data_IF_026358609036
#
_entry.id   IF_026358609036
#
_cell.length_a   1.000
_cell.length_b   1.000
_cell.length_c   1.000
_cell.angle_alpha   90.00
_cell.angle_beta   90.00
_cell.angle_gamma   90.00
#
_symmetry.space_group_name_H-M   'P 1'
#
loop_
_entity.id
_entity.type
_entity.pdbx_description
1 polymer ?
#
# COMPACT_ATOMS: atom_id res chain seq x y z
N UNK A 1 -34.03 19.61 50.75
CA UNK A 1 -33.76 18.56 51.09
C UNK A 1 -32.59 18.48 49.48
N UNK A 2 -31.34 17.88 49.30
CA UNK A 2 -30.25 18.70 48.19
C UNK A 2 -30.31 17.87 47.36
N UNK A 3 -30.86 19.01 46.40
CA UNK A 3 -30.61 18.59 44.33
C UNK A 3 -28.97 18.58 44.65
N UNK A 4 -27.93 18.89 45.40
CA UNK A 4 -26.83 18.58 45.39
C UNK A 4 -26.25 17.04 45.82
N UNK A 5 -27.14 16.62 46.77
CA UNK A 5 -26.69 15.12 46.76
C UNK A 5 -27.35 14.11 45.55
N UNK A 6 -28.23 14.30 44.84
CA UNK A 6 -28.45 13.85 44.38
C UNK A 6 -27.93 14.38 42.67
N UNK A 7 -27.31 15.29 42.20
CA UNK A 7 -26.14 15.69 41.37
C UNK A 7 -24.80 14.64 41.76
N UNK A 8 -24.42 15.09 42.73
CA UNK A 8 -22.97 14.20 43.08
C UNK A 8 -23.24 12.61 43.26
N UNK A 9 -24.47 12.23 43.53
CA UNK A 9 -24.75 10.41 43.46
C UNK A 9 -24.49 10.17 42.02
N UNK A 10 -25.56 11.51 41.29
CA UNK A 10 -25.73 10.73 39.49
C UNK A 10 -24.03 10.68 38.83
N UNK A 11 -23.27 11.61 39.71
CA UNK A 11 -22.10 11.40 38.63
C UNK A 11 -21.00 10.54 39.31
N UNK A 12 -21.29 10.06 40.47
CA UNK A 12 -21.01 9.04 41.06
C UNK A 12 -21.08 7.56 40.46
N UNK A 13 -22.50 7.97 39.93
CA UNK A 13 -23.13 6.20 40.10
C UNK A 13 -22.76 6.01 38.30
N UNK A 14 -22.45 7.13 37.66
CA UNK A 14 -22.22 7.35 36.27
C UNK A 14 -20.80 6.77 35.85
N UNK A 15 -19.40 7.54 36.98
CA UNK A 15 -18.43 7.01 37.13
C UNK A 15 -18.20 6.01 37.90
N UNK A 16 -19.35 5.13 38.67
CA UNK A 16 -19.23 3.75 39.07
C UNK A 16 -19.58 3.07 38.08
N UNK A 17 -20.28 3.11 37.09
CA UNK A 17 -20.98 2.28 35.99
C UNK A 17 -19.94 2.71 35.14
N UNK A 18 -19.39 3.82 34.35
CA UNK A 18 -17.97 3.53 33.87
C UNK A 18 -17.16 2.87 33.72
N UNK A 19 -16.56 3.02 35.65
CA UNK A 19 -15.40 1.72 35.97
C UNK A 19 -15.73 0.83 36.03
N UNK A 20 -17.09 0.49 36.24
CA UNK A 20 -17.16 -1.20 36.55
C UNK A 20 -17.33 -1.54 34.78
N UNK A 21 -17.93 -0.67 33.74
CA UNK A 21 -17.54 -0.91 32.00
C UNK A 21 -16.42 -1.16 31.91
N UNK A 22 -15.31 -0.48 32.60
CA UNK A 22 -13.75 -0.54 32.40
C UNK A 22 -12.86 -2.00 33.09
N UNK A 23 -13.40 -2.36 34.25
CA UNK A 23 -13.07 -3.19 35.23
C UNK A 23 -13.94 -4.86 34.52
N UNK A 24 -15.02 -5.08 33.72
CA UNK A 24 -15.73 -6.02 32.87
C UNK A 24 -15.45 -6.19 31.74
N UNK A 25 -14.31 -5.50 31.03
CA UNK A 25 -14.02 -5.85 29.77
C UNK A 25 -12.35 -5.60 30.00
N UNK A 26 -11.90 -6.40 30.62
CA UNK A 26 -10.54 -6.96 30.71
C UNK A 26 -9.87 -7.58 29.79
N UNK A 27 -10.87 -7.89 28.41
CA UNK A 27 -10.77 -8.75 27.70
C UNK A 27 -9.19 -8.42 27.00
N UNK A 28 -7.70 -9.11 27.51
CA UNK A 28 -6.92 -8.63 26.37
C UNK A 28 -7.10 -9.40 25.09
N UNK A 29 -6.55 -8.39 24.19
CA UNK A 29 -6.86 -9.05 22.79
C UNK A 29 -5.19 -9.56 22.24
N UNK A 30 -4.86 -10.38 22.03
CA UNK A 30 -3.42 -10.62 21.27
C UNK A 30 -2.57 -10.56 22.47
N UNK A 31 -2.86 -11.47 23.40
CA UNK A 31 -1.35 -11.79 24.72
C UNK A 31 -0.82 -12.84 23.68
N UNK A 32 0.78 -12.85 23.93
CA UNK A 32 1.28 -13.48 23.10
C UNK A 32 1.68 -15.27 23.07
N UNK A 33 1.26 -15.36 24.40
CA UNK A 33 1.04 -16.54 24.88
C UNK A 33 -0.50 -17.10 23.96
N UNK A 34 -1.66 -16.47 23.61
CA UNK A 34 -2.60 -16.94 23.03
C UNK A 34 -2.11 -17.58 21.92
N UNK A 35 -1.38 -16.59 20.92
CA UNK A 35 -1.48 -16.79 19.87
C UNK A 35 -0.59 -17.85 19.43
N UNK A 36 0.82 -18.26 20.76
CA UNK A 36 1.79 -19.45 20.35
C UNK A 36 0.58 -20.31 20.62
N UNK A 37 -0.60 -20.72 21.48
CA UNK A 37 -1.02 -21.86 22.24
C UNK A 37 -1.93 -22.17 20.72
N UNK A 38 -2.20 -21.30 19.71
CA UNK A 38 -3.41 -20.96 18.88
C UNK A 38 -2.74 -23.04 17.46
N UNK A 39 -3.78 -23.40 17.33
CA UNK A 39 -4.01 -24.26 16.70
C UNK A 39 -3.67 -23.71 14.99
N UNK A 40 -3.20 -24.66 14.32
CA UNK A 40 -2.17 -23.96 13.03
C UNK A 40 -3.40 -23.47 11.62
N UNK A 41 -4.84 -23.95 12.25
CA UNK A 41 -5.54 -23.50 11.34
C UNK A 41 -6.29 -21.60 11.35
N UNK A 42 -5.86 -21.45 13.15
CA UNK A 42 -6.60 -20.14 13.08
C UNK A 42 -5.50 -19.15 13.17
N UNK A 43 -3.98 -19.52 13.09
CA UNK A 43 -3.04 -19.16 12.17
C UNK A 43 -2.88 -18.87 10.98
N UNK A 44 -3.27 -19.91 10.17
CA UNK A 44 -3.09 -19.62 8.48
C UNK A 44 -4.33 -18.65 8.19
N UNK A 45 -5.66 -18.36 8.80
CA UNK A 45 -6.34 -17.79 8.33
C UNK A 45 -6.93 -16.63 9.24
N UNK A 46 -5.47 -16.60 9.78
CA UNK A 46 -5.53 -14.99 11.02
C UNK A 46 -7.08 -15.22 12.10
N UNK A 47 -7.59 -16.07 12.02
CA UNK A 47 -8.76 -16.23 12.47
C UNK A 47 -8.53 -15.11 14.32
N UNK A 48 -7.90 -15.55 15.22
CA UNK A 48 -7.23 -14.58 16.05
C UNK A 48 -7.63 -13.50 16.29
N UNK A 49 -7.60 -12.65 14.92
CA UNK A 49 -8.51 -11.49 14.92
C UNK A 49 -9.90 -11.28 14.74
N UNK A 50 -10.16 -12.25 14.73
CA UNK A 50 -11.71 -12.18 14.71
C UNK A 50 -12.65 -11.83 16.24
N UNK A 51 -12.02 -12.25 16.85
CA UNK A 51 -12.39 -12.07 18.32
C UNK A 51 -12.01 -10.15 18.78
N UNK A 52 -10.91 -9.84 18.40
CA UNK A 52 -11.11 -8.11 18.01
C UNK A 52 -11.56 -7.58 17.33
N UNK A 53 -11.84 -7.93 15.93
CA UNK A 53 -12.83 -7.48 14.91
C UNK A 53 -14.61 -7.33 15.43
N UNK A 54 -15.20 -8.60 16.18
CA UNK A 54 -16.11 -8.54 16.35
C UNK A 54 -16.46 -7.55 18.14
N UNK A 55 -15.59 -7.48 18.82
CA UNK A 55 -15.77 -6.37 20.09
C UNK A 55 -15.42 -5.11 19.58
N UNK A 56 -14.81 -4.51 18.56
CA UNK A 56 -14.49 -3.49 17.46
C UNK A 56 -15.64 -2.90 17.33
N UNK A 57 -16.50 -4.28 16.87
CA UNK A 57 -17.99 -3.46 16.10
C UNK A 57 -18.81 -3.26 17.54
N UNK A 58 -19.41 -3.20 18.18
CA UNK A 58 -19.50 -2.98 19.32
C UNK A 58 -19.02 -1.67 20.52
N UNK A 59 -17.66 -1.65 20.50
CA UNK A 59 -16.76 -1.45 21.82
C UNK A 59 -15.64 -0.22 21.24
N UNK A 60 -15.54 0.95 21.43
CA UNK A 60 -14.13 1.23 21.45
C UNK A 60 -12.80 0.91 21.76
N UNK A 61 -11.79 0.21 20.83
CA UNK A 61 -10.74 -0.32 21.75
C UNK A 61 -9.73 0.73 22.44
N UNK A 62 -9.24 -0.01 23.31
CA UNK A 62 -8.14 1.30 24.40
C UNK A 62 -7.13 0.19 24.19
N UNK A 63 -6.06 1.07 24.25
CA UNK A 63 -4.62 0.68 24.27
C UNK A 63 -4.49 -0.27 25.66
N UNK A 64 -4.74 -0.24 26.71
CA UNK A 64 -4.73 -1.48 27.65
C UNK A 64 -5.37 -2.22 27.50
N UNK A 65 -6.28 -2.83 26.48
CA UNK A 65 -6.67 -4.03 26.14
C UNK A 65 -5.71 -4.34 25.23
N UNK A 66 -5.23 -4.21 24.71
CA UNK A 66 -3.63 -5.09 23.61
C UNK A 66 -3.24 -5.57 24.62
N UNK A 67 -2.70 -6.90 24.21
CA UNK A 67 -1.69 -7.71 24.56
C UNK A 67 -0.47 -7.35 24.64
N UNK A 68 0.37 -8.18 24.93
CA UNK A 68 2.10 -8.08 25.06
C UNK A 68 2.46 -8.34 23.39
N UNK A 69 3.34 -7.27 23.13
CA UNK A 69 3.86 -7.28 21.35
C UNK A 69 4.98 -8.52 22.12
N UNK A 70 5.66 -9.12 20.84
CA UNK A 70 6.01 -10.61 20.74
C UNK A 70 7.30 -10.34 21.39
N UNK A 71 8.72 -11.12 22.17
CA UNK A 71 9.85 -10.78 22.52
C UNK A 71 10.57 -10.76 21.53
N UNK A 72 10.79 -11.12 20.41
CA UNK A 72 11.21 -10.72 19.24
C UNK A 72 10.96 -9.34 18.45
N UNK A 73 9.78 -8.85 18.51
CA UNK A 73 9.04 -7.71 18.11
C UNK A 73 9.56 -6.64 18.79
N UNK A 74 10.27 -6.29 20.14
CA UNK A 74 10.48 -5.31 20.86
C UNK A 74 11.52 -4.69 20.40
N UNK A 75 11.42 -3.42 20.51
CA UNK A 75 12.31 -2.18 20.04
C UNK A 75 13.54 -2.71 20.58
N UNK A 76 14.07 -3.43 21.92
CA UNK A 76 15.15 -3.30 22.30
C UNK A 76 16.17 -3.97 21.64
N UNK A 77 15.43 -5.74 21.42
CA UNK A 77 16.11 -6.13 20.35
C UNK A 77 16.39 -6.02 18.94
N UNK A 78 15.14 -5.22 18.38
CA UNK A 78 15.27 -4.63 17.01
C UNK A 78 16.36 -3.59 16.61
N UNK A 79 16.65 -2.89 17.71
CA UNK A 79 17.27 -1.51 18.35
C UNK A 79 19.06 -2.38 18.30
N UNK A 80 19.26 -3.02 19.09
CA UNK A 80 20.60 -3.71 18.84
C UNK A 80 20.92 -4.78 17.77
N UNK A 81 19.72 -5.07 16.90
CA UNK A 81 20.53 -6.22 15.56
C UNK A 81 20.33 -4.86 14.37
N UNK A 82 19.72 -3.19 14.62
CA UNK A 82 20.33 -2.77 13.87
C UNK A 82 20.91 -2.12 14.23
N UNK A 83 21.50 -1.63 15.41
CA UNK A 83 22.81 -0.87 15.89
C UNK A 83 24.36 -1.66 15.40
N UNK A 84 24.07 -3.44 15.27
CA UNK A 84 25.09 -4.09 15.46
C UNK A 84 25.47 -3.70 13.82
N UNK A 85 24.45 -3.54 12.77
CA UNK A 85 24.87 -3.19 11.20
C UNK A 85 25.31 -1.80 11.39
N UNK A 86 24.80 -1.34 12.21
CA UNK A 86 25.51 0.49 11.86
C UNK A 86 26.63 0.22 12.08
N UNK A 87 27.32 -0.35 13.13
CA UNK A 87 28.94 -0.06 13.53
C UNK A 87 29.66 -0.84 12.15
N UNK A 88 28.99 -1.73 11.54
CA UNK A 88 29.91 -1.84 10.36
C UNK A 88 30.09 -1.43 8.91
N UNK A 89 29.17 -0.38 8.45
CA UNK A 89 28.69 0.33 7.94
C UNK A 89 29.13 1.74 7.71
N UNK A 90 28.81 2.47 8.84
CA UNK A 90 29.25 3.80 9.52
C UNK A 90 30.42 4.70 8.79
N UNK A 91 31.07 3.82 8.74
CA UNK A 91 32.23 4.49 7.72
C UNK A 91 32.92 4.33 6.38
N UNK A 92 31.63 3.27 6.05
CA UNK A 92 31.78 3.09 4.68
C UNK A 92 30.71 4.08 3.70
N UNK A 93 31.62 4.61 2.43
CA UNK A 93 31.82 5.53 1.68
C UNK A 93 29.50 5.34 0.81
N UNK A 94 29.24 6.18 0.42
CA UNK A 94 27.50 6.67 0.12
C UNK A 94 26.93 5.81 1.35
N UNK A 95 25.43 5.85 0.76
CA UNK A 95 24.08 5.46 1.52
C UNK A 95 24.50 4.29 2.67
N UNK A 96 25.22 4.96 3.56
CA UNK A 96 25.94 3.45 4.79
C UNK A 96 24.38 3.23 5.59
N UNK A 97 23.76 4.42 6.21
CA UNK A 97 22.30 3.58 6.63
C UNK A 97 21.57 2.90 6.19
N UNK A 98 20.95 2.92 4.88
CA UNK A 98 20.53 2.81 4.33
C UNK A 98 21.13 0.96 3.85
N UNK A 99 22.46 1.20 3.59
CA UNK A 99 23.12 -0.66 3.50
C UNK A 99 23.35 -1.22 4.91
N UNK A 100 23.15 -0.19 5.94
CA UNK A 100 22.82 -1.14 7.74
C UNK A 100 21.80 -1.59 7.96
N UNK A 101 20.73 -1.20 7.20
CA UNK A 101 19.13 -1.75 7.52
C UNK A 101 19.06 -2.64 6.22
N UNK A 102 19.58 -2.70 5.30
CA UNK A 102 19.05 -3.61 4.75
C UNK A 102 20.38 -4.74 5.30
N UNK A 103 21.31 -4.78 5.23
CA UNK A 103 22.74 -5.76 6.21
C UNK A 103 21.57 -6.67 7.31
N UNK A 104 20.88 -5.59 8.35
CA UNK A 104 20.04 -6.09 9.73
C UNK A 104 18.98 -6.93 9.34
N UNK A 105 17.97 -6.95 8.25
CA UNK A 105 16.67 -7.51 8.10
C UNK A 105 17.17 -8.74 6.86
N UNK A 106 18.57 -8.66 6.66
CA UNK A 106 18.85 -8.97 4.98
C UNK A 106 18.15 -10.63 4.57
N UNK A 107 18.17 -11.42 5.88
CA UNK A 107 17.60 -12.48 5.76
C UNK A 107 16.42 -12.97 5.53
N UNK A 108 15.41 -12.14 6.20
CA UNK A 108 13.87 -11.65 6.37
C UNK A 108 13.62 -10.68 5.00
N UNK A 109 14.17 -9.98 3.97
CA UNK A 109 14.25 -9.75 2.71
C UNK A 109 14.19 -10.71 1.89
N UNK A 110 15.39 -11.56 2.00
CA UNK A 110 16.00 -13.03 1.04
C UNK A 110 14.58 -13.45 1.02
N UNK A 111 14.50 -14.23 2.54
CA UNK A 111 13.14 -15.53 2.40
C UNK A 111 11.60 -14.32 1.88
N UNK A 112 11.17 -13.18 2.01
CA UNK A 112 10.32 -12.19 1.47
C UNK A 112 10.60 -12.47 -0.10
N UNK A 113 11.22 -12.36 -0.36
CA UNK A 113 11.66 -12.22 -2.03
C UNK A 113 11.84 -13.46 -2.58
N UNK A 114 11.94 -14.35 -1.85
CA UNK A 114 12.09 -15.81 -2.56
C UNK A 114 10.10 -16.50 -2.93
N UNK A 115 9.52 -16.27 -1.40
CA UNK A 115 8.36 -16.91 -1.10
C UNK A 115 7.36 -15.59 -2.31
N UNK A 116 7.76 -14.56 -2.50
CA UNK A 116 7.07 -13.88 -3.95
C UNK A 116 7.01 -14.48 -5.06
N UNK A 117 8.53 -15.04 -5.39
CA UNK A 117 8.68 -15.69 -6.71
C UNK A 117 7.97 -16.60 -6.89
N UNK A 118 7.77 -17.51 -5.57
CA UNK A 118 6.79 -18.60 -5.60
C UNK A 118 5.29 -18.25 -5.72
N UNK A 119 5.03 -17.41 -5.02
CA UNK A 119 3.78 -16.97 -5.70
C UNK A 119 3.49 -16.31 -7.09
N UNK A 120 4.48 -15.58 -7.39
CA UNK A 120 4.28 -14.96 -8.63
C UNK A 120 4.48 -15.94 -10.03
N UNK A 121 5.15 -17.44 -9.73
CA UNK A 121 5.00 -18.62 -10.32
C UNK A 121 3.73 -19.19 -10.63
N UNK A 122 2.97 -19.37 -8.88
CA UNK A 122 1.67 -20.22 -9.61
C UNK A 122 0.68 -19.41 -10.19
N UNK A 123 0.71 -17.80 -9.82
CA UNK A 123 -0.02 -16.59 -10.59
C UNK A 123 0.37 -16.88 -12.48
N UNK A 124 1.38 -17.07 -12.71
CA UNK A 124 1.89 -17.42 -13.98
C UNK A 124 1.62 -18.94 -14.68
N UNK A 125 1.05 -19.63 -13.88
CA UNK A 125 1.08 -20.88 -14.12
C UNK A 125 -1.23 -20.93 -14.18
N UNK A 126 -1.38 -19.74 -13.95
CA UNK A 126 -3.22 -19.51 -13.78
C UNK A 126 -3.74 -19.44 -15.57
N UNK A 127 -2.39 -18.77 -16.41
CA UNK A 127 -3.12 -18.73 -17.38
C UNK A 127 -3.04 -19.71 -18.55
N UNK A 128 -2.03 -21.22 -17.93
CA UNK A 128 -1.48 -22.39 -18.34
C UNK A 128 -2.33 -22.82 -18.31
N UNK A 129 -3.54 -23.28 -17.00
CA UNK A 129 -4.12 -24.13 -16.09
C UNK A 129 -4.83 -24.29 -16.99
N UNK A 130 -5.86 -22.80 -16.86
CA UNK A 130 -7.03 -22.08 -18.01
C UNK A 130 -7.08 -22.97 -19.53
N UNK A 131 -5.90 -22.61 -19.99
CA UNK A 131 -5.88 -22.99 -21.73
C UNK A 131 -6.39 -24.48 -21.35
N UNK A 132 -5.62 -25.42 -20.70
CA UNK A 132 -5.72 -27.16 -21.00
C UNK A 132 -7.03 -27.01 -20.41
N UNK A 133 -7.61 -26.04 -19.44
CA UNK A 133 -9.10 -26.93 -19.76
C UNK A 133 -10.07 -26.55 -19.91
N UNK A 134 -9.38 -25.02 -21.27
CA UNK A 134 -10.36 -24.58 -22.47
C UNK A 134 -10.07 -26.57 -23.20
N UNK A 135 -8.99 -26.46 -23.45
CA UNK A 135 -8.73 -27.65 -24.00
C UNK A 135 -9.27 -28.51 -23.69
N UNK A 136 -9.23 -29.38 -22.77
CA UNK A 136 -10.25 -30.16 -22.34
C UNK A 136 -11.66 -30.47 -22.87
N UNK A 137 -12.14 -29.11 -22.50
CA UNK A 137 -13.35 -28.93 -22.86
C UNK A 137 -13.31 -29.21 -24.82
N UNK A 138 -12.63 -28.79 -25.48
CA UNK A 138 -12.77 -28.69 -26.99
C UNK A 138 -12.74 -30.00 -27.20
N UNK A 139 -12.32 -31.28 -26.71
CA UNK A 139 -12.04 -32.78 -26.66
C UNK A 139 -12.71 -34.08 -25.99
N UNK A 140 -13.82 -34.28 -26.96
CA UNK A 140 -14.84 -35.35 -26.68
C UNK A 140 -14.87 -36.20 -26.20
N UNK A 141 -12.60 -36.59 -26.45
CA UNK A 141 -12.57 -37.91 -26.11
C UNK A 141 -11.73 -38.04 -24.86
N UNK A 142 -11.88 -36.92 -24.52
CA UNK A 142 -10.89 -36.99 -23.05
C UNK A 142 -11.30 -37.96 -21.95
N UNK A 143 -10.50 -38.49 -20.87
CA UNK A 143 -11.43 -38.63 -19.83
C UNK A 143 -12.11 -37.80 -19.07
N UNK A 144 -13.14 -38.11 -18.19
CA UNK A 144 -13.91 -37.06 -16.96
C UNK A 144 -12.71 -36.90 -16.05
N UNK A 145 -11.84 -38.03 -15.42
CA UNK A 145 -11.49 -37.74 -14.71
C UNK A 145 -10.37 -36.73 -14.34
N UNK A 146 -9.99 -36.09 -16.13
CA UNK A 146 -8.71 -35.29 -16.15
C UNK A 146 -9.31 -33.71 -15.60
N UNK A 147 -10.52 -33.87 -16.19
CA UNK A 147 -11.56 -32.25 -16.25
C UNK A 147 -11.26 -32.10 -14.44
N UNK A 148 -11.59 -33.32 -13.41
CA UNK A 148 -11.84 -33.31 -12.38
C UNK A 148 -10.32 -33.02 -11.45
N UNK A 149 -9.51 -33.48 -12.07
CA UNK A 149 -8.08 -33.42 -11.39
C UNK A 149 -7.52 -31.72 -12.08
N UNK A 150 -7.76 -31.31 -13.51
CA UNK A 150 -7.59 -30.05 -14.07
C UNK A 150 -8.19 -28.74 -12.90
N UNK A 151 -9.67 -28.63 -12.64
CA UNK A 151 -10.59 -27.98 -11.50
C UNK A 151 -9.71 -27.98 -10.48
N UNK A 152 -9.45 -29.25 -9.63
CA UNK A 152 -9.14 -29.26 -8.74
C UNK A 152 -7.89 -28.81 -8.09
N UNK A 153 -6.84 -28.81 -9.19
CA UNK A 153 -5.29 -28.73 -9.37
C UNK A 153 -5.93 -26.62 -9.24
N UNK A 154 -6.42 -26.29 -10.36
CA UNK A 154 -6.85 -24.88 -10.29
C UNK A 154 -7.22 -24.25 -8.67
N UNK A 155 -8.00 -24.86 -8.07
CA UNK A 155 -8.58 -24.39 -6.61
C UNK A 155 -7.61 -24.49 -5.45
N UNK A 156 -6.91 -25.62 -5.72
CA UNK A 156 -5.89 -25.39 -4.67
C UNK A 156 -4.66 -25.06 -5.06
N UNK A 157 -4.32 -24.26 -6.08
CA UNK A 157 -2.78 -23.88 -6.65
C UNK A 157 -3.46 -22.24 -6.32
N UNK A 158 -4.84 -22.04 -6.87
CA UNK A 158 -5.44 -20.54 -6.53
C UNK A 158 -5.37 -20.10 -4.97
N UNK A 159 -5.66 -21.00 -4.00
CA UNK A 159 -6.23 -21.01 -2.52
C UNK A 159 -4.81 -21.31 -2.12
N UNK A 160 -3.60 -22.03 -2.14
CA UNK A 160 -3.07 -21.87 -1.90
C UNK A 160 -1.98 -20.46 -1.90
N UNK A 161 -1.55 -19.71 -3.25
CA UNK A 161 -1.50 -18.81 -3.94
C UNK A 161 -2.23 -17.42 -2.79
N UNK A 162 -3.17 -17.99 -2.68
CA UNK A 162 -4.13 -16.05 -1.65
C UNK A 162 -3.61 -16.43 -0.36
N UNK A 163 -3.60 -17.79 0.03
CA UNK A 163 -3.14 -17.71 1.82
C UNK A 163 -1.58 -17.69 1.79
N UNK A 164 -0.44 -17.95 1.12
CA UNK A 164 0.60 -17.82 0.87
C UNK A 164 1.07 -16.06 0.71
N UNK A 165 0.03 -15.18 -0.30
CA UNK A 165 0.34 -14.13 -0.55
C UNK A 165 0.09 -13.15 1.03
N UNK A 166 -1.51 -13.48 1.67
CA UNK A 166 -1.34 -12.79 2.64
C UNK A 166 -0.56 -12.73 3.86
N UNK A 167 -0.07 -13.73 4.01
CA UNK A 167 1.04 -14.69 5.04
C UNK A 167 2.16 -13.67 4.40
N UNK A 168 2.82 -13.65 3.15
CA UNK A 168 4.06 -12.83 3.09
C UNK A 168 4.28 -11.35 3.48
N UNK A 169 2.38 -10.34 3.21
CA UNK A 169 2.24 -8.88 2.78
C UNK A 169 2.04 -8.88 4.50
N UNK A 170 1.39 -9.80 5.33
CA UNK A 170 2.05 -10.00 6.83
C UNK A 170 3.82 -9.52 7.67
N UNK A 171 4.09 -10.45 7.02
CA UNK A 171 5.56 -10.61 7.44
C UNK A 171 6.41 -9.48 6.78
N UNK A 172 6.19 -8.98 5.71
CA UNK A 172 6.53 -7.68 5.38
C UNK A 172 6.42 -6.66 5.49
N UNK A 173 5.08 -6.84 6.18
CA UNK A 173 4.34 -5.49 7.12
C UNK A 173 5.30 -5.56 8.54
N UNK A 174 5.63 -6.30 8.94
CA UNK A 174 6.38 -6.65 10.07
C UNK A 174 7.43 -6.44 9.91
N UNK A 175 8.35 -6.52 8.99
CA UNK A 175 9.79 -5.90 8.85
C UNK A 175 9.62 -4.51 8.63
N UNK A 176 8.87 -4.24 8.09
CA UNK A 176 8.92 -2.36 7.88
C UNK A 176 8.72 -2.11 9.06
N UNK A 177 8.04 -2.26 10.07
CA UNK A 177 7.45 -1.80 11.68
C UNK A 177 8.90 -2.22 12.54
N UNK A 178 9.32 -3.51 12.14
CA UNK A 178 10.61 -3.52 13.14
C UNK A 178 11.59 -2.92 12.58
N UNK A 179 11.44 -2.62 11.64
CA UNK A 179 13.06 -1.56 10.81
C UNK A 179 12.99 0.17 10.87
N UNK A 180 11.71 0.55 10.97
CA UNK A 180 11.14 1.39 11.40
C UNK A 180 10.98 1.86 12.48
N UNK A 181 10.48 0.96 13.78
CA UNK A 181 11.00 1.37 15.19
C UNK A 181 12.53 1.18 15.63
N UNK A 182 13.38 0.10 15.12
CA UNK A 182 14.95 0.29 15.23
C UNK A 182 15.21 1.34 14.87
N UNK A 183 14.91 2.54 13.72
CA UNK A 183 15.29 3.25 13.45
C UNK A 183 15.22 4.73 14.03
N UNK A 184 13.89 4.95 14.40
CA UNK A 184 13.12 5.69 15.55
C UNK A 184 14.18 5.73 16.90
N UNK A 185 14.48 4.68 17.23
CA UNK A 185 15.68 4.10 18.52
C UNK A 185 16.44 4.62 18.36
N UNK A 186 17.11 4.13 17.42
CA UNK A 186 18.61 4.72 16.37
C UNK A 186 18.52 6.37 16.32
N UNK A 187 17.61 6.77 16.05
CA UNK A 187 17.98 8.02 15.91
C UNK A 187 17.68 9.16 17.50
N UNK A 188 17.04 8.45 18.39
CA UNK A 188 16.77 9.01 19.80
C UNK A 188 17.78 8.69 20.60
N UNK A 189 17.99 7.38 20.60
CA UNK A 189 19.52 7.31 21.26
C UNK A 189 20.53 8.49 20.55
N UNK A 190 21.04 8.62 19.49
CA UNK A 190 21.83 9.54 18.86
C UNK A 190 21.25 10.92 18.93
N UNK A 191 20.43 11.44 19.57
CA UNK A 191 19.54 13.05 20.18
C UNK A 191 20.49 13.11 21.29
N UNK A 192 20.35 12.12 22.23
CA UNK A 192 20.40 12.17 23.57
C UNK A 192 22.03 11.81 23.95
N UNK A 193 22.83 12.07 23.01
CA UNK A 193 24.51 11.94 23.09
C UNK A 193 24.60 13.31 22.02
N UNK A 194 24.15 14.07 21.83
CA UNK A 194 24.46 15.32 20.72
C UNK A 194 23.55 16.28 21.56
N UNK A 195 25.03 17.08 21.89
CA UNK A 195 24.71 18.17 22.98
C UNK A 195 24.11 19.44 21.96
N UNK A 196 22.66 20.14 22.47
CA UNK A 196 22.07 21.37 21.51
C UNK A 196 23.08 22.22 21.03
N UNK A 197 24.04 22.52 22.03
CA UNK A 197 24.97 23.55 22.13
C UNK A 197 25.98 23.20 20.98
N UNK A 198 26.39 21.43 20.22
CA UNK A 198 27.08 21.47 19.47
C UNK A 198 26.45 21.43 18.10
N UNK A 199 24.47 20.80 17.88
CA UNK A 199 23.96 20.93 16.74
C UNK A 199 23.77 22.06 16.61
N UNK A 200 24.40 22.43 15.30
CA UNK A 200 24.00 23.72 15.05
C UNK A 200 23.39 23.91 13.47
N UNK A 201 23.00 22.36 13.35
CA UNK A 201 22.78 21.63 11.66
C UNK A 201 21.57 21.43 11.52
N UNK A 202 20.81 21.02 12.82
CA UNK A 202 19.69 20.50 12.50
C UNK A 202 18.56 20.60 13.95
N UNK A 203 17.85 21.85 13.50
CA UNK A 203 16.94 22.18 14.45
C UNK A 203 15.92 20.83 15.16
N UNK A 204 15.51 21.16 16.27
CA UNK A 204 14.47 20.30 17.02
C UNK A 204 13.12 19.69 15.94
N UNK A 205 12.87 20.63 15.43
CA UNK A 205 11.53 20.25 14.46
C UNK A 205 12.15 19.48 13.34
N UNK A 206 13.45 19.76 12.78
CA UNK A 206 13.80 18.78 11.83
C UNK A 206 14.10 17.00 12.47
N UNK A 207 14.52 17.27 13.39
CA UNK A 207 15.25 15.65 14.52
C UNK A 207 13.32 15.24 14.54
N UNK A 208 12.50 15.98 15.11
CA UNK A 208 11.27 15.52 15.19
C UNK A 208 10.38 15.24 13.66
N UNK A 209 10.87 15.80 12.55
CA UNK A 209 10.48 15.13 11.03
C UNK A 209 11.52 14.01 10.47
N UNK A 210 12.40 13.87 10.82
CA UNK A 210 13.00 12.00 10.70
C UNK A 210 12.44 11.26 11.05
N UNK A 211 12.23 11.26 12.44
CA UNK A 211 11.23 10.35 12.82
C UNK A 211 9.93 10.20 12.67
N UNK A 212 9.29 11.42 12.61
CA UNK A 212 8.11 11.27 12.42
C UNK A 212 7.21 10.68 10.42
N UNK A 213 8.19 11.45 9.58
CA UNK A 213 7.80 11.56 8.23
C UNK A 213 8.97 10.74 7.72
N UNK A 214 10.37 10.94 8.10
CA UNK A 214 11.66 10.10 7.26
C UNK A 214 11.44 8.34 7.83
N UNK A 215 11.44 8.25 8.84
CA UNK A 215 11.59 6.71 9.63
C UNK A 215 10.40 6.11 8.89
N UNK A 216 9.49 7.09 8.77
CA UNK A 216 8.35 5.64 8.42
C UNK A 216 8.29 5.44 6.65
N UNK A 217 9.30 6.10 5.88
CA UNK A 217 9.23 5.90 5.01
C UNK A 217 9.71 4.35 4.88
N UNK A 218 10.90 3.76 5.85
CA UNK A 218 11.07 2.38 5.82
C UNK A 218 10.20 1.78 5.88
N UNK A 219 8.63 1.57 6.49
CA UNK A 219 7.99 0.68 6.82
C UNK A 219 7.66 0.96 5.10
N UNK A 220 7.13 1.69 4.41
CA UNK A 220 6.66 1.61 3.08
C UNK A 220 7.71 0.72 2.44
N UNK A 221 9.27 1.11 2.23
CA UNK A 221 10.31 0.54 0.98
C UNK A 221 10.10 -0.83 2.14
N UNK A 222 10.06 -1.26 3.31
CA UNK A 222 9.69 -2.78 3.47
C UNK A 222 8.68 -3.91 3.01
N UNK A 223 7.46 -2.99 2.74
CA UNK A 223 6.20 -3.55 2.17
C UNK A 223 6.38 -3.79 1.17
N UNK A 224 6.75 -2.54 0.31
CA UNK A 224 7.14 -2.98 -1.46
C UNK A 224 8.50 -3.31 -1.70
N UNK A 225 9.03 -3.85 -1.22
CA UNK A 225 10.56 -4.23 -1.49
C UNK A 225 11.07 -5.50 -2.10
N UNK A 226 9.81 -6.45 -1.57
CA UNK A 226 10.02 -7.44 -2.40
C UNK A 226 8.93 -8.13 -3.76
N UNK A 227 7.88 -6.85 -3.60
CA UNK A 227 6.75 -6.60 -4.79
C UNK A 227 7.75 -6.18 -6.18
N UNK A 228 8.48 -5.09 -5.66
CA UNK A 228 9.49 -4.28 -6.97
C UNK A 228 10.78 -5.77 -7.56
N UNK A 229 10.70 -6.32 -6.63
CA UNK A 229 11.87 -7.33 -7.10
C UNK A 229 11.46 -8.38 -8.04
N UNK A 230 9.67 -9.06 -7.83
CA UNK A 230 8.90 -9.92 -8.32
C UNK A 230 8.43 -8.98 -9.59
N UNK A 231 8.50 -8.08 -10.00
CA UNK A 231 7.66 -7.33 -10.76
C UNK A 231 8.49 -7.72 -12.45
N UNK A 232 9.94 -7.33 -13.03
CA UNK A 232 10.38 -7.79 -13.53
C UNK A 232 10.75 -8.89 -14.82
N UNK A 233 10.40 -9.88 -13.25
CA UNK A 233 10.51 -11.42 -13.43
C UNK A 233 8.78 -11.43 -14.00
N UNK A 234 7.73 -11.58 -13.75
CA UNK A 234 6.58 -11.58 -14.15
C UNK A 234 6.37 -10.52 -15.40
N UNK A 235 7.08 -9.58 -15.99
CA UNK A 235 7.02 -9.23 -17.18
C UNK A 235 7.20 -9.81 -18.12
N UNK A 236 8.86 -10.05 -17.81
CA UNK A 236 9.76 -11.12 -18.95
C UNK A 236 9.05 -11.89 -19.79
N UNK A 237 8.35 -12.81 -17.92
CA UNK A 237 7.80 -14.14 -18.35
C UNK A 237 6.46 -13.97 -19.36
N UNK A 238 5.54 -13.18 -18.69
CA UNK A 238 5.02 -12.60 -19.47
C UNK A 238 4.40 -12.20 -21.49
N UNK A 239 5.62 -12.00 -21.29
CA UNK A 239 5.93 -11.17 -22.51
C UNK A 239 6.70 -12.27 -23.22
N UNK A 240 7.50 -12.77 -22.52
CA UNK A 240 7.35 -14.66 -23.18
C UNK A 240 6.44 -15.27 -23.79
N UNK A 241 5.85 -15.33 -22.63
CA UNK A 241 4.48 -16.25 -22.98
C UNK A 241 3.60 -15.54 -24.42
N UNK A 242 3.60 -14.26 -24.40
CA UNK A 242 2.55 -13.91 -25.30
C UNK A 242 3.45 -14.26 -26.76
N UNK A 243 4.64 -14.00 -26.94
CA UNK A 243 5.42 -14.13 -28.13
C UNK A 243 5.30 -15.95 -28.56
N UNK A 244 5.17 -16.35 -27.22
CA UNK A 244 5.33 -18.00 -27.71
C UNK A 244 3.70 -18.29 -28.17
N UNK A 245 2.37 -17.63 -27.69
CA UNK A 245 1.00 -18.01 -28.26
C UNK A 245 0.85 -17.05 -29.21
N UNK A 246 1.12 -15.52 -29.55
CA UNK A 246 0.59 -14.87 -30.68
C UNK A 246 1.83 -14.84 -31.63
N UNK A 247 3.39 -15.18 -31.77
CA UNK A 247 4.22 -14.97 -32.73
C UNK A 247 4.61 -13.33 -32.73
N UNK A 248 4.73 -13.06 -34.18
CA UNK A 248 5.16 -11.79 -34.55
C UNK A 248 3.70 -10.89 -34.26
N UNK A 249 2.74 -11.12 -34.07
CA UNK A 249 1.53 -10.58 -33.82
C UNK A 249 1.85 -9.73 -32.16
N UNK A 250 2.23 -9.99 -31.29
CA UNK A 250 2.62 -9.41 -30.00
C UNK A 250 2.63 -8.04 -30.27
N UNK A 251 3.26 -7.96 -30.96
CA UNK A 251 4.18 -6.71 -31.51
C UNK A 251 3.37 -5.66 -31.65
N UNK A 252 2.26 -5.87 -32.14
CA UNK A 252 1.24 -4.81 -32.29
C UNK A 252 0.71 -3.95 -30.95
N UNK A 253 0.88 -5.58 -30.10
CA UNK A 253 0.53 -4.90 -28.61
C UNK A 253 1.76 -4.20 -27.86
N UNK A 254 2.96 -4.35 -27.86
CA UNK A 254 4.02 -3.31 -27.94
C UNK A 254 3.54 -2.35 -28.26
N UNK A 255 3.17 -2.13 -29.14
CA UNK A 255 3.33 -0.69 -30.11
C UNK A 255 2.33 -0.01 -28.89
N UNK A 256 0.94 -0.60 -28.90
CA UNK A 256 -0.18 -0.16 -28.02
C UNK A 256 0.56 0.35 -26.62
N UNK A 257 0.76 -0.60 -26.18
CA UNK A 257 1.89 -0.83 -24.90
C UNK A 257 2.66 0.81 -24.70
N UNK A 258 3.88 1.05 -25.82
CA UNK A 258 4.34 1.91 -25.86
C UNK A 258 3.54 3.62 -25.86
N UNK A 259 2.77 3.28 -26.87
CA UNK A 259 2.04 4.34 -27.03
C UNK A 259 0.63 5.03 -25.80
N UNK A 260 0.58 3.97 -25.12
CA UNK A 260 -0.38 4.11 -23.47
C UNK A 260 0.74 4.77 -22.57
N UNK A 261 1.94 4.35 -22.63
CA UNK A 261 3.13 4.58 -21.66
C UNK A 261 3.10 6.42 -22.74
N UNK A 262 3.73 7.03 -23.31
CA UNK A 262 3.67 7.87 -23.86
C UNK A 262 2.33 9.00 -23.63
N UNK A 263 1.65 8.39 -23.43
CA UNK A 263 0.34 8.91 -22.92
C UNK A 263 0.36 9.56 -21.61
N UNK A 264 0.64 8.09 -20.49
CA UNK A 264 0.09 8.35 -19.08
C UNK A 264 2.06 9.39 -18.74
N UNK A 265 2.80 9.26 -19.57
CA UNK A 265 4.06 10.67 -19.71
C UNK A 265 3.17 11.92 -19.72
N UNK A 266 2.92 12.43 -20.74
CA UNK A 266 1.92 13.64 -20.62
C UNK A 266 0.93 14.02 -19.71
N UNK A 267 0.08 12.89 -19.77
CA UNK A 267 -1.19 13.04 -18.63
C UNK A 267 -0.24 13.53 -17.07
N UNK A 268 0.96 12.80 -16.45
CA UNK A 268 1.09 13.15 -15.45
C UNK A 268 2.21 14.29 -15.71
N UNK A 269 2.49 14.96 -16.55
CA UNK A 269 3.45 15.81 -16.73
C UNK A 269 2.25 16.96 -16.66
N UNK A 270 1.00 17.27 -17.01
CA UNK A 270 0.00 17.97 -17.17
C UNK A 270 -0.27 18.07 -15.88
N UNK A 271 -0.60 17.09 -14.90
CA UNK A 271 -0.89 16.93 -13.75
C UNK A 271 -0.26 17.10 -12.71
N UNK A 272 1.17 17.37 -12.57
CA UNK A 272 2.41 17.72 -11.95
C UNK A 272 2.56 19.04 -12.16
N UNK A 273 2.18 19.54 -13.27
CA UNK A 273 1.94 21.32 -13.59
C UNK A 273 0.84 22.01 -13.23
N UNK A 274 -0.20 21.33 -13.40
CA UNK A 274 -1.56 22.02 -12.95
C UNK A 274 -1.85 21.83 -11.24
N UNK A 275 -1.29 20.45 -10.73
CA UNK A 275 -1.56 20.70 -9.36
C UNK A 275 -0.35 21.35 -8.33
N UNK A 276 0.97 22.08 -9.25
CA UNK A 276 1.77 22.81 -8.44
C UNK A 276 1.25 23.94 -8.86
N UNK A 277 0.51 24.56 -9.95
CA UNK A 277 -0.05 25.87 -9.64
C UNK A 277 -1.04 25.81 -8.55
N UNK A 278 -2.00 24.71 -8.63
CA UNK A 278 -2.94 24.87 -7.66
C UNK A 278 -2.55 25.24 -6.27
N UNK A 279 -1.76 24.22 -5.86
CA UNK A 279 -0.80 24.30 -4.33
C UNK A 279 -0.52 26.18 -4.61
N UNK A 280 -0.03 26.50 -5.25
CA UNK A 280 0.46 28.07 -5.43
C UNK A 280 -0.85 28.79 -4.61
N UNK A 281 -2.10 28.73 -5.54
CA UNK A 281 -3.22 29.20 -5.51
C UNK A 281 -3.99 28.93 -4.03
N UNK A 282 -3.99 27.83 -3.78
CA UNK A 282 -4.45 27.57 -2.54
C UNK A 282 -3.93 27.99 -1.82
N UNK A 283 -2.20 28.51 -1.55
CA UNK A 283 -1.80 28.86 -0.07
C UNK A 283 -1.75 30.37 -0.28
N UNK A 284 -1.83 31.04 -1.54
CA UNK A 284 -2.66 32.31 -1.33
C UNK A 284 -3.81 32.59 -0.70
N UNK A 285 -4.71 31.95 -1.25
CA UNK A 285 -6.37 32.28 -1.20
C UNK A 285 -6.07 31.85 0.91
N UNK A 286 -5.05 30.79 1.33
CA UNK A 286 -5.15 30.10 2.77
C UNK A 286 -4.13 31.88 3.26
N UNK A 287 -3.41 31.81 3.13
CA UNK A 287 -2.54 32.79 3.40
C UNK A 287 -3.95 34.60 3.88
N UNK A 288 -4.43 35.06 2.94
CA UNK A 288 -5.30 35.63 2.74
C UNK A 288 -6.46 35.78 3.80
N UNK A 289 -7.11 34.40 3.47
CA UNK A 289 -7.91 34.31 5.02
C UNK A 289 -7.73 33.86 5.96
N UNK A 290 -6.51 33.64 6.46
CA UNK A 290 -6.04 33.74 7.64
C UNK A 290 -5.53 35.06 8.32
N UNK A 291 -5.15 35.95 7.36
CA UNK A 291 -5.03 37.33 7.64
C UNK A 291 -6.47 37.91 7.99
N UNK A 292 -7.11 37.69 7.42
CA UNK A 292 -8.35 38.24 7.82
C UNK A 292 -9.01 37.89 8.94
N UNK A 293 -9.43 36.54 9.41
CA UNK A 293 -9.79 35.83 10.66
C UNK A 293 -8.71 36.18 11.78
N UNK A 294 -7.32 36.97 11.85
CA UNK A 294 -6.54 37.47 12.66
C UNK A 294 -6.67 38.70 12.63
N UNK A 295 -7.10 39.16 11.75
CA UNK A 295 -7.56 40.97 12.25
C UNK A 295 -8.90 41.13 12.50
N UNK A 296 -9.95 40.22 11.95
CA UNK A 296 -11.54 40.52 12.15
C UNK A 296 -11.93 41.35 12.76
N UNK A 297 -11.72 41.86 14.00
CA UNK A 297 -12.31 43.00 14.56
C UNK A 297 -11.80 44.31 14.05
N UNK A 298 -11.08 44.52 13.34
CA UNK A 298 -10.39 45.64 12.72
C UNK A 298 -11.71 45.99 11.38
N UNK A 299 -11.49 44.85 10.37
CA UNK A 299 -12.43 44.24 9.38
C UNK A 299 -13.70 45.00 9.96
N UNK A 300 -14.38 44.33 10.79
CA UNK A 300 -15.73 44.83 11.41
C UNK A 300 -15.90 46.43 11.69
N UNK A 301 -14.92 46.67 12.37
CA UNK A 301 -14.89 48.24 12.62
C UNK A 301 -15.35 49.33 11.46
N UNK A 302 -14.67 48.85 10.57
CA UNK A 302 -14.48 49.56 9.36
C UNK A 302 -15.60 48.84 8.19
N UNK A 303 -16.22 47.83 8.28
CA UNK A 303 -17.69 47.29 7.77
C UNK A 303 -16.85 47.28 6.85
N UNK A 304 -15.32 46.80 6.30
CA UNK A 304 -14.43 46.07 5.17
C UNK A 304 -14.89 44.97 4.88
N UNK A 305 -15.73 43.98 5.28
CA UNK A 305 -16.06 42.71 5.41
C UNK A 305 -16.26 42.23 4.19
N UNK A 306 -17.57 43.06 3.46
CA UNK A 306 -17.90 42.51 2.02
C UNK A 306 -16.68 42.43 0.85
N UNK A 307 -15.25 43.84 1.16
CA UNK A 307 -14.49 44.20 0.43
C UNK A 307 -12.95 43.33 0.19
N UNK A 308 -12.97 42.87 1.76
CA UNK A 308 -12.19 40.86 1.08
C UNK A 308 -12.98 39.86 1.05
N UNK A 309 -14.23 39.71 1.21
CA UNK A 309 -15.14 38.49 1.23
C UNK A 309 -14.69 38.63 -0.78
N UNK A 310 -14.86 39.70 -1.31
CA UNK A 310 -14.70 39.69 -3.14
C UNK A 310 -13.11 39.43 -3.26
N UNK A 311 -12.48 39.45 -2.51
CA UNK A 311 -10.62 39.26 -2.90
C UNK A 311 -10.75 38.02 -2.55
N UNK A 312 -11.08 37.44 -1.98
CA UNK A 312 -10.89 35.96 -1.11
C UNK A 312 -12.12 35.38 -2.59
N UNK A 313 -12.97 35.86 -2.76
CA UNK A 313 -13.84 35.09 -4.27
C UNK A 313 -13.06 35.08 -5.20
N UNK A 314 -12.68 36.53 -5.66
CA UNK A 314 -11.36 36.63 -6.76
C UNK A 314 -10.25 35.11 -6.81
N UNK A 315 -9.79 35.31 -5.09
CA UNK A 315 -8.86 34.05 -5.36
C UNK A 315 -9.42 32.78 -5.50
N UNK A 316 -10.71 32.77 -5.43
CA UNK A 316 -11.42 31.29 -5.00
C UNK A 316 -12.40 30.76 -6.51
N UNK A 317 -11.98 32.23 -7.39
CA UNK A 317 -12.35 31.50 -9.32
C UNK A 317 -10.71 31.59 -9.56
N UNK A 318 -9.68 32.11 -9.60
CA UNK A 318 -8.24 31.58 -10.26
C UNK A 318 -8.13 30.18 -9.73
N UNK A 319 -8.29 29.56 -8.10
CA UNK A 319 -8.28 28.65 -8.20
C UNK A 319 -9.17 27.44 -8.72
N UNK A 320 -10.65 27.71 -9.14
CA UNK A 320 -11.35 26.64 -9.26
C UNK A 320 -10.89 26.45 -10.95
N UNK A 321 -10.59 27.84 -11.33
CA UNK A 321 -10.33 27.41 -13.11
C UNK A 321 -9.37 26.41 -13.54
N UNK A 322 -8.16 26.62 -11.95
CA UNK A 322 -7.24 25.09 -12.07
C UNK A 322 -7.24 23.97 -11.97
N UNK A 323 -7.77 24.25 -10.65
CA UNK A 323 -8.79 22.56 -10.66
C UNK A 323 -9.71 22.23 -11.27
N UNK A 324 -10.88 23.16 -12.05
CA UNK A 324 -10.78 22.25 -13.45
C UNK A 324 -9.87 21.88 -14.10
N UNK A 325 -8.84 22.34 -14.65
CA UNK A 325 -8.22 21.73 -15.29
C UNK A 325 -7.28 20.47 -14.78
N UNK A 326 -6.95 20.14 -13.47
CA UNK A 326 -6.83 18.75 -12.84
C UNK A 326 -7.96 18.25 -12.98
N UNK A 327 -9.13 18.34 -12.63
CA UNK A 327 -9.90 17.34 -13.02
C UNK A 327 -10.30 16.54 -14.70
N UNK A 328 -10.21 17.63 -15.44
CA UNK A 328 -9.95 17.03 -16.69
C UNK A 328 -9.18 16.51 -17.00
N UNK A 329 -7.71 16.74 -16.59
CA UNK A 329 -6.01 15.56 -16.74
C UNK A 329 -6.69 14.15 -16.20
N UNK A 330 -7.50 14.40 -15.19
CA UNK A 330 -7.96 13.23 -14.00
C UNK A 330 -8.93 12.48 -14.76
N UNK A 331 -9.85 12.94 -15.63
CA UNK A 331 -10.68 11.98 -16.18
C UNK A 331 -9.80 11.69 -17.59
N UNK A 332 -9.03 12.50 -18.52
CA UNK A 332 -8.29 11.83 -19.46
C UNK A 332 -7.35 10.85 -18.98
N UNK A 333 -7.17 10.85 -17.63
CA UNK A 333 -6.03 9.60 -17.65
C UNK A 333 -7.03 8.48 -16.77
N UNK A 334 -8.20 8.45 -15.93
CA UNK A 334 -8.82 7.45 -15.85
C UNK A 334 -9.63 6.99 -17.17
N UNK A 335 -10.33 7.87 -18.20
CA UNK A 335 -10.55 7.33 -19.36
C UNK A 335 -9.53 6.26 -19.98
N UNK A 336 -8.16 6.72 -20.38
CA UNK A 336 -6.68 6.39 -20.70
C UNK A 336 -6.67 4.92 -20.17
N UNK A 337 -6.83 4.32 -18.90
CA UNK A 337 -6.73 3.38 -18.04
C UNK A 337 -7.27 2.24 -18.27
N UNK A 338 -8.94 2.40 -18.60
CA UNK A 338 -9.95 2.14 -19.24
C UNK A 338 -9.81 1.57 -20.66
N UNK A 339 -9.09 2.34 -21.59
CA UNK A 339 -9.66 2.36 -23.10
C UNK A 339 -8.35 1.33 -23.37
N UNK A 340 -6.88 1.54 -23.19
CA UNK A 340 -5.84 1.27 -23.82
C UNK A 340 -5.98 -0.34 -23.49
N UNK A 341 -6.28 -0.96 -22.22
CA UNK A 341 -6.21 -2.63 -22.08
C UNK A 341 -7.58 -3.36 -23.18
N UNK A 342 -8.43 -2.47 -23.40
CA UNK A 342 -9.56 -3.03 -24.60
C UNK A 342 -8.48 -2.57 -25.99
N UNK A 343 -7.89 -1.70 -26.39
CA UNK A 343 -7.17 -1.43 -27.96
C UNK A 343 -6.64 -2.38 -27.94
N UNK A 344 -5.61 -3.56 -26.78
CA UNK A 344 -3.88 -3.88 -26.72
C UNK A 344 -4.75 -5.51 -27.12
N UNK A 345 -5.68 -5.52 -26.32
CA UNK A 345 -6.34 -6.94 -27.16
C UNK A 345 -6.92 -6.95 -28.02
N UNK A 346 -7.73 -5.87 -28.85
CA UNK A 346 -8.30 -6.46 -30.28
C UNK A 346 -7.29 -5.95 -31.32
N UNK A 347 -6.37 -4.62 -31.69
CA UNK A 347 -4.97 -5.09 -31.79
C UNK A 347 -4.52 -6.22 -32.24
N UNK A 348 -3.71 -6.73 -30.95
CA UNK A 348 -2.85 -8.12 -31.23
C UNK A 348 -3.49 -9.28 -31.67
N UNK A 349 -5.14 -9.63 -31.06
CA UNK A 349 -5.90 -10.43 -32.28
C UNK A 349 -6.23 -9.97 -33.53
N UNK A 350 -6.20 -8.57 -33.84
CA UNK A 350 -6.19 -8.40 -35.14
C UNK A 350 -5.49 -8.04 -36.82
N UNK A 351 -4.01 -8.28 -35.77
CA UNK A 351 -2.44 -8.67 -35.64
C UNK A 351 -2.38 -10.44 -36.43
N UNK A 352 -2.86 -10.98 -35.12
CA UNK A 352 -3.04 -12.44 -35.70
C UNK A 352 -3.69 -12.71 -36.57
N UNK A 353 -5.17 -12.44 -36.57
CA UNK A 353 -6.04 -12.65 -37.57
C UNK A 353 -5.65 -12.56 -38.96
N UNK A 354 -5.08 -11.56 -38.86
CA UNK A 354 -4.59 -10.76 -40.59
C UNK A 354 -3.18 -11.40 -40.75
N UNK A 355 -2.56 -11.78 -39.98
CA UNK A 355 -1.25 -12.75 -40.14
C UNK A 355 -1.84 -14.19 -40.98
N UNK A 356 -2.99 -14.68 -41.23
CA UNK A 356 -3.72 -15.49 -41.77
C UNK A 356 -3.45 -16.79 -40.56
N UNK A 357 -3.68 -16.74 -39.64
CA UNK A 357 -3.74 -17.64 -38.08
C UNK A 357 -5.38 -17.63 -38.02
N UNK A 358 -5.79 -19.20 -37.24
CA UNK A 358 -7.04 -19.18 -36.68
C UNK A 358 -6.10 -19.38 -34.97
N UNK A 359 -7.39 -18.17 -34.94
CA UNK A 359 -8.01 -17.88 -33.46
C UNK A 359 -8.55 -18.97 -32.54
N UNK A 360 -7.88 -19.81 -31.80
CA UNK A 360 -8.44 -20.33 -31.13
C UNK A 360 -9.16 -20.53 -29.63
N UNK A 361 -9.92 -20.93 -29.78
CA UNK A 361 -10.76 -20.39 -27.71
C UNK A 361 -9.34 -20.49 -26.76
N UNK A 362 -8.78 -21.82 -27.25
CA UNK A 362 -7.81 -21.89 -25.63
C UNK A 362 -7.00 -20.66 -25.95
N UNK A 363 -6.03 -20.06 -27.03
CA UNK A 363 -5.52 -18.96 -26.98
C UNK A 363 -5.73 -17.91 -26.63
N UNK A 364 -6.66 -17.48 -26.95
CA UNK A 364 -7.59 -16.34 -26.90
C UNK A 364 -7.69 -16.08 -25.15
N UNK A 365 -8.29 -16.71 -24.88
CA UNK A 365 -8.62 -16.88 -23.36
C UNK A 365 -7.27 -16.83 -22.75
N UNK A 366 -6.11 -17.55 -22.81
CA UNK A 366 -4.90 -17.33 -22.24
C UNK A 366 -4.29 -16.19 -22.18
N UNK A 367 -4.39 -15.77 -23.18
CA UNK A 367 -3.50 -14.53 -23.64
C UNK A 367 -4.34 -13.06 -22.93
N UNK A 368 -5.57 -13.20 -23.00
CA UNK A 368 -6.40 -12.39 -22.27
C UNK A 368 -6.18 -12.40 -20.93
N UNK A 369 -6.40 -13.80 -20.47
CA UNK A 369 -5.35 -13.96 -19.36
C UNK A 369 -4.40 -13.16 -18.54
N UNK A 370 -2.98 -13.37 -19.79
CA UNK A 370 -1.20 -13.14 -19.74
C UNK A 370 -1.98 -10.91 -19.43
N UNK A 371 -2.70 -11.08 -20.61
CA UNK A 371 -2.69 -9.47 -20.63
C UNK A 371 -3.25 -8.92 -19.10
N UNK A 372 -4.40 -9.53 -18.65
CA UNK A 372 -4.77 -8.99 -17.43
C UNK A 372 -3.78 -8.85 -15.95
N UNK A 373 -2.78 -10.03 -16.26
CA UNK A 373 -1.69 -10.36 -15.36
C UNK A 373 -0.66 -9.04 -15.39
N UNK A 374 -0.28 -8.67 -16.52
CA UNK A 374 0.43 -7.26 -17.10
C UNK A 374 -0.65 -6.11 -17.06
N UNK A 375 -1.64 -6.12 -17.02
CA UNK A 375 -2.23 -4.70 -16.42
C UNK A 375 -1.97 -4.36 -14.89
N UNK A 376 -2.06 -5.69 -14.11
CA UNK A 376 -2.26 -5.65 -12.53
C UNK A 376 -0.91 -5.09 -12.35
N UNK A 377 0.42 -5.44 -13.01
CA UNK A 377 1.49 -5.13 -12.71
C UNK A 377 2.15 -3.65 -13.58
N UNK A 378 1.59 -3.31 -14.41
CA UNK A 378 1.37 -1.65 -14.37
C UNK A 378 0.75 -0.77 -13.71
N UNK A 379 -0.56 -1.19 -12.93
CA UNK A 379 -1.29 -0.23 -11.84
C UNK A 379 -0.64 0.18 -10.52
N UNK A 380 0.65 -1.12 -10.28
CA UNK A 380 1.19 -1.11 -8.84
C UNK A 380 2.19 -0.25 -9.29
#
# INVERSE_FOLDING_TARGET
MDQSLLAKNDRTLDQSQHQDLIKNDLRQFMPEQEIKEMGIWNKLFFSWANGLISFAKKNQIHINQMGKIKDQDRVELQYNKLKKSWKLYKNRKGNSLFKAVLHAYRYEYFIAVIFNLVVTSIEISSPLLIKRIIDYIQDPDEEQYIGFLLVTTLIVTQGFKYILSDHLDYYQRLIGVRSTNAMIALIYNKTLKVSSATNKKFSNGEIVNFIQVDAQKLNIISENLATVLKQPVLLITCIVLLFHYMGSSFLAGVAVTAAAFCVNLFVNKFSTRYQTAYMKLQDQRVNLTTECLNNIKMLKLYSWQEAFERMIGQKRSEELAVLWKIFTVSCVNMTSQYFFPSILGAAVFSAYIGSGNTLDLSVAYTVNTIFNLLKSSQLQ
#
